data_IF_744686589755
#
_entry.id   IF_744686589755
#
_cell.length_a   1.000
_cell.length_b   1.000
_cell.length_c   1.000
_cell.angle_alpha   90.00
_cell.angle_beta   90.00
_cell.angle_gamma   90.00
#
_symmetry.space_group_name_H-M   'P 1'
#
loop_
_entity.id
_entity.type
_entity.pdbx_description
1 polymer ?
#
# COMPACT_ATOMS: atom_id res chain seq x y z
N UNK A 1 5.61 31.04 -77.81
CA UNK A 1 4.86 30.26 -77.72
C UNK A 1 4.42 29.94 -76.10
N UNK A 2 3.47 30.83 -75.65
CA UNK A 2 1.84 31.00 -75.55
C UNK A 2 1.21 30.28 -75.24
N UNK A 3 0.51 29.80 -74.76
CA UNK A 3 -1.49 29.27 -74.07
C UNK A 3 -0.71 28.19 -73.35
N UNK A 4 -1.91 27.40 -72.66
CA UNK A 4 -3.24 28.39 -71.89
C UNK A 4 -3.95 27.35 -71.25
N UNK A 5 -4.78 27.90 -69.92
CA UNK A 5 -6.09 27.33 -69.40
C UNK A 5 -5.51 26.17 -68.52
N UNK A 6 -5.99 26.54 -67.14
CA UNK A 6 -7.55 26.94 -66.36
C UNK A 6 -8.37 26.28 -67.54
N UNK A 7 -9.32 25.90 -66.17
CA UNK A 7 -9.66 25.87 -64.71
C UNK A 7 -10.92 24.80 -64.33
N UNK A 8 -11.60 24.76 -63.61
CA UNK A 8 -12.39 24.38 -62.99
C UNK A 8 -13.30 23.40 -62.64
N UNK A 9 -14.05 23.93 -60.82
CA UNK A 9 -13.94 22.72 -59.67
C UNK A 9 -14.22 23.32 -58.27
N UNK A 10 -14.39 24.61 -57.94
CA UNK A 10 -14.59 25.39 -56.67
C UNK A 10 -15.96 25.25 -56.24
N UNK A 11 -15.87 25.15 -54.56
CA UNK A 11 -17.12 25.53 -53.57
C UNK A 11 -16.87 24.17 -53.04
N UNK A 12 -16.14 24.20 -51.62
CA UNK A 12 -16.62 25.27 -50.54
C UNK A 12 -17.63 24.53 -49.95
N UNK A 13 -17.38 24.22 -48.63
CA UNK A 13 -17.44 24.94 -46.97
C UNK A 13 -17.16 24.92 -45.93
N UNK A 14 -17.31 25.78 -44.77
CA UNK A 14 -16.80 25.62 -43.69
C UNK A 14 -16.65 24.78 -42.35
N UNK A 15 -15.89 24.67 -41.87
CA UNK A 15 -15.92 24.11 -40.73
C UNK A 15 -15.10 23.35 -39.43
N UNK A 16 -14.73 25.03 -39.05
CA UNK A 16 -13.62 25.94 -37.63
C UNK A 16 -13.67 23.87 -36.90
N UNK A 17 -12.01 23.93 -36.07
CA UNK A 17 -12.01 24.15 -34.82
C UNK A 17 -11.38 22.97 -34.15
N UNK A 18 -9.73 23.59 -33.68
CA UNK A 18 -9.19 23.62 -32.51
C UNK A 18 -8.78 21.87 -32.34
N UNK A 19 -7.15 22.22 -32.04
CA UNK A 19 -6.35 21.79 -30.87
C UNK A 19 -6.79 20.57 -30.40
N UNK A 20 -5.48 19.65 -30.02
CA UNK A 20 -5.54 18.61 -28.68
C UNK A 20 -5.43 17.18 -29.39
N UNK A 21 -4.13 16.85 -29.12
CA UNK A 21 -3.52 15.48 -28.64
C UNK A 21 -5.00 14.50 -28.06
N UNK A 22 -4.68 13.93 -28.54
CA UNK A 22 -5.48 12.13 -27.89
C UNK A 22 -4.25 11.42 -28.52
N UNK A 23 -3.82 10.10 -27.61
CA UNK A 23 -4.27 9.50 -26.28
C UNK A 23 -4.07 8.31 -26.42
N UNK A 24 -2.69 7.58 -26.02
CA UNK A 24 -3.14 5.87 -25.75
C UNK A 24 -2.05 6.20 -24.15
N UNK A 25 -2.75 6.49 -23.64
CA UNK A 25 -2.75 6.34 -21.75
C UNK A 25 -3.23 4.79 -22.19
N UNK A 26 -1.84 4.16 -21.93
CA UNK A 26 -1.69 2.51 -20.74
C UNK A 26 -2.73 2.37 -20.30
N UNK A 27 -4.07 1.15 -20.28
CA UNK A 27 -4.94 0.85 -19.39
C UNK A 27 -3.69 0.06 -18.45
N UNK A 28 -4.25 0.52 -16.86
CA UNK A 28 -3.55 -0.09 -15.72
C UNK A 28 -5.20 -1.40 -15.99
N UNK A 29 -4.28 -2.38 -15.67
CA UNK A 29 -5.28 -4.02 -15.05
C UNK A 29 -5.97 -3.78 -13.90
N UNK A 30 -6.87 -3.75 -13.79
CA UNK A 30 -7.62 -3.18 -12.33
C UNK A 30 -7.84 -4.78 -11.41
N UNK A 31 -7.59 -4.49 -10.27
CA UNK A 31 -7.58 -5.86 -9.45
C UNK A 31 -8.58 -6.50 -9.07
N UNK A 32 -8.92 -7.56 -9.26
CA UNK A 32 -10.89 -8.05 -8.98
C UNK A 32 -10.90 -7.82 -7.59
N UNK A 33 -11.88 -7.55 -7.47
CA UNK A 33 -12.58 -7.16 -5.63
C UNK A 33 -12.34 -5.52 -5.26
N UNK A 34 -11.96 -4.98 -5.94
CA UNK A 34 -11.82 -3.79 -5.41
C UNK A 34 -12.72 -2.84 -6.88
N UNK A 35 -13.88 -2.05 -6.86
CA UNK A 35 -14.54 -1.44 -7.49
C UNK A 35 -13.52 -0.23 -8.11
N UNK A 36 -13.11 -0.28 -9.40
CA UNK A 36 -12.21 0.85 -9.73
C UNK A 36 -12.68 2.28 -9.82
N UNK A 37 -13.91 2.44 -9.79
CA UNK A 37 -14.42 3.65 -9.81
C UNK A 37 -14.93 4.58 -8.59
N UNK A 38 -14.16 3.72 -7.60
CA UNK A 38 -14.05 3.96 -5.78
C UNK A 38 -12.37 4.49 -5.90
N UNK A 39 -11.70 4.06 -6.20
CA UNK A 39 -9.95 4.97 -6.06
C UNK A 39 -9.92 6.14 -6.49
N UNK A 40 -10.11 6.84 -5.84
CA UNK A 40 -9.83 8.51 -5.80
C UNK A 40 -8.10 8.40 -6.44
N UNK A 41 -7.70 8.46 -7.50
CA UNK A 41 -6.02 8.52 -7.74
C UNK A 41 -5.80 9.68 -6.70
N UNK A 42 -4.87 8.85 -6.03
CA UNK A 42 -4.32 9.24 -5.18
C UNK A 42 -3.16 10.19 -5.75
N UNK A 43 -3.03 10.91 -6.19
CA UNK A 43 -2.11 12.13 -6.36
C UNK A 43 -1.29 12.66 -5.34
N UNK A 44 0.11 12.28 -5.11
CA UNK A 44 0.68 12.49 -3.50
C UNK A 44 0.40 14.05 -3.58
N UNK A 45 0.19 14.62 -4.01
CA UNK A 45 0.01 16.27 -3.95
C UNK A 45 -0.92 16.48 -3.15
N UNK A 46 -1.52 16.53 -2.34
CA UNK A 46 -2.22 16.24 -1.26
C UNK A 46 -3.48 15.80 -1.17
N UNK A 47 -3.42 14.74 -0.30
CA UNK A 47 -4.55 14.39 0.40
C UNK A 47 -5.70 15.05 1.48
N UNK A 48 -5.57 16.41 0.63
CA UNK A 48 -6.95 17.49 1.40
C UNK A 48 -7.84 16.48 1.81
N UNK A 49 -7.96 16.37 3.24
CA UNK A 49 -9.02 15.73 4.13
C UNK A 49 -9.94 17.20 3.28
N UNK A 50 -11.54 16.51 3.09
CA UNK A 50 -12.44 17.20 3.48
C UNK A 50 -12.62 17.65 4.99
N UNK A 51 -13.23 18.69 5.58
CA UNK A 51 -13.49 18.47 6.90
C UNK A 51 -14.23 17.44 7.51
N UNK A 52 -15.21 17.03 6.48
CA UNK A 52 -15.89 15.33 7.12
C UNK A 52 -15.46 14.12 7.26
N UNK A 53 -14.21 14.27 6.74
CA UNK A 53 -13.04 12.38 6.43
C UNK A 53 -12.06 13.15 7.44
N UNK A 54 -11.61 14.30 7.87
CA UNK A 54 -11.17 14.83 8.86
C UNK A 54 -11.85 14.30 10.12
N UNK A 55 -12.93 14.96 10.53
CA UNK A 55 -13.69 14.15 11.70
C UNK A 55 -14.44 12.82 11.58
N UNK A 56 -14.45 12.10 10.61
CA UNK A 56 -14.66 10.48 10.40
C UNK A 56 -13.00 10.14 11.33
N UNK A 57 -11.87 10.36 10.39
CA UNK A 57 -10.54 9.78 10.72
C UNK A 57 -10.55 10.38 12.52
N UNK A 58 -10.76 11.52 12.74
CA UNK A 58 -10.64 11.64 14.04
C UNK A 58 -11.24 10.79 14.89
N UNK A 59 -12.67 10.12 14.33
CA UNK A 59 -13.10 9.60 15.33
C UNK A 59 -12.82 8.26 15.47
N UNK A 60 -12.47 7.56 14.13
CA UNK A 60 -11.75 6.34 14.03
C UNK A 60 -10.46 6.08 14.95
N UNK A 61 -9.59 7.12 15.14
CA UNK A 61 -8.02 7.97 15.99
C UNK A 61 -7.99 8.00 17.25
N UNK A 62 -9.71 8.37 17.38
CA UNK A 62 -9.84 9.28 18.86
C UNK A 62 -10.20 8.00 19.75
N UNK A 63 -9.59 7.32 20.87
CA UNK A 63 -9.83 6.86 21.91
C UNK A 63 -8.63 6.32 22.75
N UNK A 64 -8.96 5.24 23.76
CA UNK A 64 -7.70 5.09 24.55
C UNK A 64 -6.32 3.78 23.95
N UNK A 65 -7.21 3.17 22.29
CA UNK A 65 -5.51 2.81 21.68
C UNK A 65 -4.63 3.91 21.57
N UNK A 66 -5.40 4.70 20.60
CA UNK A 66 -4.22 6.05 20.42
C UNK A 66 -3.40 6.37 21.54
N UNK A 67 -4.05 6.11 22.91
CA UNK A 67 -3.30 6.74 23.66
C UNK A 67 -2.51 5.50 24.50
N UNK A 68 -2.83 4.55 24.29
CA UNK A 68 -2.20 3.10 24.75
C UNK A 68 -0.69 3.03 23.57
N UNK A 69 -0.95 3.66 22.31
CA UNK A 69 0.18 3.71 21.39
C UNK A 69 1.13 4.49 22.00
N UNK A 70 1.19 6.27 22.31
CA UNK A 70 1.51 7.40 22.68
C UNK A 70 2.02 7.36 23.95
N UNK A 71 2.21 6.48 24.68
CA UNK A 71 2.14 6.12 26.29
C UNK A 71 3.49 4.97 25.94
N UNK A 72 3.71 4.20 25.08
CA UNK A 72 4.63 3.01 25.13
C UNK A 72 5.70 3.44 24.07
N UNK A 73 6.87 2.84 24.87
CA UNK A 73 8.08 3.14 24.05
C UNK A 73 8.46 2.35 22.96
N UNK A 74 7.81 1.59 22.53
CA UNK A 74 7.71 0.28 21.38
C UNK A 74 6.63 0.64 20.93
N UNK A 75 6.60 0.54 19.50
CA UNK A 75 5.33 1.03 19.11
C UNK A 75 5.12 0.13 17.71
N UNK A 76 4.44 -0.65 17.43
CA UNK A 76 4.74 -1.16 16.24
C UNK A 76 3.57 -1.28 15.46
N UNK A 77 3.34 -0.99 14.13
CA UNK A 77 2.71 -1.24 13.21
C UNK A 77 2.72 -2.48 11.82
N UNK A 78 1.65 -3.01 12.04
CA UNK A 78 2.08 -4.41 11.72
C UNK A 78 0.69 -4.30 10.32
N UNK A 79 1.69 -4.42 9.45
CA UNK A 79 1.34 -4.46 7.91
C UNK A 79 1.25 -5.34 6.83
N UNK A 80 0.30 -6.20 6.48
CA UNK A 80 0.50 -7.52 5.61
C UNK A 80 -1.05 -7.62 5.46
N UNK A 81 -0.95 -8.79 4.54
CA UNK A 81 -2.66 -9.04 4.06
C UNK A 81 -3.22 -9.42 5.01
N UNK A 82 -4.61 -8.75 4.84
CA UNK A 82 -6.09 -8.52 6.09
C UNK A 82 -6.68 -9.88 5.94
N UNK A 83 -7.94 -10.05 6.63
CA UNK A 83 -8.84 -10.98 6.45
C UNK A 83 -8.66 -12.29 7.83
N UNK A 84 -9.51 -13.20 7.39
CA UNK A 84 -9.34 -14.17 8.32
C UNK A 84 -9.15 -16.00 8.19
N UNK A 85 -8.23 -15.75 6.93
CA UNK A 85 -7.55 -16.76 6.36
C UNK A 85 -6.14 -17.15 6.68
N UNK A 86 -5.53 -17.89 6.16
CA UNK A 86 -3.95 -18.43 6.81
C UNK A 86 -3.25 -17.03 6.95
N UNK A 87 -2.94 -16.09 5.72
CA UNK A 87 -2.16 -14.93 6.09
C UNK A 87 -2.28 -14.27 7.01
N UNK A 88 -3.65 -13.80 7.02
CA UNK A 88 -4.34 -12.77 7.94
C UNK A 88 -4.41 -13.00 9.38
N UNK A 89 -4.37 -14.35 10.01
CA UNK A 89 -3.95 -14.87 10.88
C UNK A 89 -2.55 -14.85 11.32
N UNK A 90 -1.23 -15.15 10.75
CA UNK A 90 -0.11 -15.02 10.48
C UNK A 90 -0.40 -13.87 11.21
N UNK A 91 -0.48 -12.64 10.17
CA UNK A 91 -0.26 -11.64 10.40
C UNK A 91 -0.75 -11.35 11.98
N UNK A 92 -2.26 -11.53 12.33
CA UNK A 92 -2.53 -11.22 13.66
C UNK A 92 -1.50 -11.80 14.74
N UNK A 93 -1.22 -13.04 14.25
CA UNK A 93 -0.21 -13.96 14.96
C UNK A 93 1.02 -13.11 15.53
N UNK A 94 2.05 -12.48 14.70
CA UNK A 94 2.47 -11.30 14.35
C UNK A 94 2.45 -10.24 15.63
N UNK A 95 1.18 -9.42 14.76
CA UNK A 95 1.10 -8.47 16.30
C UNK A 95 0.70 -8.51 17.37
N UNK A 96 0.10 -9.97 17.86
CA UNK A 96 -0.07 -10.34 18.97
C UNK A 96 1.59 -10.93 19.71
N UNK A 97 2.60 -11.21 19.40
CA UNK A 97 3.33 -11.35 19.82
C UNK A 97 4.50 -10.70 20.38
N UNK A 98 3.94 -9.36 19.31
CA UNK A 98 5.18 -7.73 19.70
C UNK A 98 4.29 -6.98 20.53
N UNK A 99 2.77 -7.39 21.03
CA UNK A 99 2.46 -6.88 21.81
C UNK A 99 2.40 -7.21 23.10
N UNK A 100 2.72 -8.47 23.00
CA UNK A 100 3.02 -9.39 24.53
C UNK A 100 4.39 -8.53 24.85
N UNK A 101 5.36 -8.18 24.37
CA UNK A 101 6.27 -7.77 24.82
C UNK A 101 5.89 -6.49 25.71
N UNK A 102 7.34 -6.23 26.84
CA UNK A 102 6.83 -5.67 27.75
C UNK A 102 7.26 -3.86 27.29
N UNK A 103 6.64 -3.09 27.14
CA UNK A 103 6.74 -1.45 27.11
C UNK A 103 6.58 -1.26 25.63
N UNK A 104 5.29 -2.58 24.92
CA UNK A 104 5.36 -2.68 23.65
C UNK A 104 3.58 -2.24 23.45
N UNK A 105 3.45 -2.09 22.41
CA UNK A 105 1.83 -1.88 21.91
C UNK A 105 1.87 -2.14 19.95
N UNK A 106 1.61 -2.70 19.82
CA UNK A 106 1.13 -3.51 18.34
C UNK A 106 0.26 -3.25 18.11
N UNK A 107 -0.32 -2.92 16.45
CA UNK A 107 -1.64 -2.41 16.30
C UNK A 107 -1.35 -2.67 14.54
N UNK A 108 -2.71 -2.50 13.91
CA UNK A 108 -3.16 -2.65 12.89
C UNK A 108 -3.91 -1.62 12.29
N UNK A 109 -4.14 -0.89 11.07
CA UNK A 109 -5.56 -0.27 10.25
C UNK A 109 -6.43 -0.70 10.78
N UNK A 110 -7.36 -2.28 10.84
CA UNK A 110 -8.41 -2.85 11.10
C UNK A 110 -8.48 -2.82 12.39
N UNK A 111 -7.50 -2.30 13.48
CA UNK A 111 -7.55 -2.08 14.95
C UNK A 111 -8.60 -0.79 15.53
N UNK A 112 -8.64 0.13 13.96
CA UNK A 112 -8.95 1.35 14.54
C UNK A 112 -10.79 1.15 13.98
N UNK A 113 -11.26 -0.20 13.49
CA UNK A 113 -12.34 -0.21 12.91
C UNK A 113 -12.81 -0.14 11.33
N UNK A 114 -11.64 0.73 11.30
CA UNK A 114 -11.51 0.78 9.41
C UNK A 114 -11.69 -0.29 9.00
N UNK A 115 -13.11 -0.62 7.99
CA UNK A 115 -13.96 -1.30 7.05
C UNK A 115 -13.25 -1.33 5.36
N UNK A 116 -13.40 -2.09 5.22
CA UNK A 116 -13.60 -1.81 3.27
C UNK A 116 -14.26 -0.66 3.01
N UNK A 117 -15.56 -0.26 3.42
CA UNK A 117 -16.49 0.72 3.47
C UNK A 117 -15.69 2.23 3.72
N UNK A 118 -15.02 1.97 4.40
CA UNK A 118 -14.11 3.63 4.24
C UNK A 118 -12.49 3.90 3.79
N UNK A 119 -12.34 3.04 2.69
CA UNK A 119 -11.34 3.07 1.88
C UNK A 119 -10.90 4.46 1.92
N UNK A 120 -11.62 5.32 1.74
CA UNK A 120 -11.10 6.88 1.57
C UNK A 120 -10.32 7.36 2.47
N UNK A 121 -10.17 6.66 3.81
CA UNK A 121 -9.71 7.18 4.61
C UNK A 121 -8.58 6.17 5.51
N UNK A 122 -8.31 5.34 4.26
CA UNK A 122 -6.97 4.11 4.60
C UNK A 122 -5.51 4.74 4.12
N UNK A 123 -5.65 5.41 3.73
CA UNK A 123 -4.46 6.17 3.56
C UNK A 123 -3.74 6.87 4.26
N UNK A 124 -4.65 7.99 4.51
CA UNK A 124 -4.40 9.13 6.00
C UNK A 124 -4.17 8.54 7.03
N UNK A 125 -5.03 7.25 7.15
CA UNK A 125 -5.13 6.78 8.89
C UNK A 125 -3.51 5.96 8.70
N UNK A 126 -3.24 5.23 7.57
CA UNK A 126 -2.09 4.54 8.05
C UNK A 126 -0.87 5.72 7.82
N UNK A 127 -0.83 6.66 7.08
CA UNK A 127 0.25 7.91 7.60
C UNK A 127 0.46 8.30 8.84
N UNK A 128 -0.71 8.65 9.55
CA UNK A 128 -0.86 9.19 10.93
C UNK A 128 -0.36 7.81 11.93
N UNK A 129 -0.56 6.40 11.57
CA UNK A 129 -0.06 5.59 12.42
C UNK A 129 1.69 5.44 12.08
N UNK A 130 1.81 5.47 11.11
CA UNK A 130 3.15 5.82 10.55
C UNK A 130 4.06 6.37 11.42
N UNK A 131 3.25 7.47 11.41
CA UNK A 131 3.99 8.61 12.34
C UNK A 131 4.18 8.15 13.69
N UNK A 132 3.36 7.57 14.50
CA UNK A 132 2.95 6.90 15.93
C UNK A 132 3.82 6.79 16.10
N UNK A 133 4.33 5.19 15.30
CA UNK A 133 4.84 3.76 15.16
C UNK A 133 6.76 3.99 15.09
N UNK A 134 7.75 3.52 16.02
CA UNK A 134 8.61 3.32 16.17
C UNK A 134 9.34 2.39 15.45
N UNK A 135 8.49 1.42 15.02
CA UNK A 135 8.56 0.50 14.34
C UNK A 135 7.77 -0.37 13.02
N UNK A 136 7.96 -0.34 11.74
CA UNK A 136 6.73 -0.86 10.80
C UNK A 136 7.24 -1.91 10.47
N UNK A 137 6.41 -3.16 10.66
CA UNK A 137 6.68 -4.68 10.40
C UNK A 137 5.40 -5.32 9.42
N UNK A 138 6.10 -5.18 8.16
CA UNK A 138 5.38 -6.27 6.95
C UNK A 138 5.35 -7.43 7.00
N UNK A 139 4.68 -8.53 6.94
CA UNK A 139 4.56 -9.51 6.96
C UNK A 139 3.53 -10.12 5.40
N UNK A 140 5.23 -10.75 5.17
CA UNK A 140 4.78 -10.41 3.44
C UNK A 140 4.60 -11.86 2.82
N UNK A 141 3.91 -12.76 2.26
CA UNK A 141 3.73 -14.17 1.94
C UNK A 141 2.87 -14.43 0.25
N UNK A 142 2.44 -13.45 -0.01
CA UNK A 142 2.01 -13.82 -1.17
C UNK A 142 1.84 -11.64 -1.89
N UNK A 143 1.33 -11.91 -3.34
CA UNK A 143 1.11 -10.27 -3.72
C UNK A 143 -0.34 -9.96 -3.56
N UNK A 144 -0.58 -11.11 -2.79
CA UNK A 144 -2.77 -10.90 -2.57
C UNK A 144 -3.22 -9.85 -1.51
N UNK A 145 -4.03 -9.05 -1.89
CA UNK A 145 -5.07 -8.33 -1.19
C UNK A 145 -3.87 -6.70 -1.13
N UNK A 146 -4.97 -5.91 -0.17
CA UNK A 146 -4.73 -4.19 -0.06
C UNK A 146 -3.89 -4.27 0.29
N UNK A 147 -2.97 -5.21 0.82
CA UNK A 147 -1.33 -4.64 1.62
C UNK A 147 -0.71 -3.84 0.66
N UNK A 148 -0.38 -4.67 -0.55
CA UNK A 148 0.18 -4.25 -1.59
C UNK A 148 0.39 -2.80 -1.96
N UNK A 149 -0.76 -1.80 -2.39
CA UNK A 149 -0.83 -0.76 -1.56
C UNK A 149 -0.22 -0.22 -0.50
N UNK A 150 -0.24 -0.44 0.81
CA UNK A 150 0.23 -0.06 1.94
C UNK A 150 1.91 0.06 1.44
N UNK A 151 2.75 -1.03 1.16
CA UNK A 151 3.67 -1.36 1.04
C UNK A 151 4.23 -0.37 -0.41
N UNK A 152 3.68 0.09 -1.20
CA UNK A 152 3.63 0.89 -2.50
C UNK A 152 3.78 1.93 -1.97
N UNK A 153 2.96 2.40 -0.56
CA UNK A 153 2.90 3.78 -0.43
C UNK A 153 4.01 4.26 0.30
N UNK A 154 4.67 3.20 1.66
CA UNK A 154 5.60 3.10 2.14
C UNK A 154 6.80 3.50 1.54
N UNK A 155 6.63 2.78 0.17
CA UNK A 155 7.79 3.16 -0.58
C UNK A 155 7.74 4.76 -1.52
N UNK A 156 6.53 4.87 -1.67
CA UNK A 156 6.80 6.25 -2.46
C UNK A 156 6.86 7.49 -1.41
N UNK A 157 6.46 7.32 -0.49
CA UNK A 157 6.63 8.61 0.87
C UNK A 157 7.52 8.02 2.26
N UNK A 158 8.45 9.51 2.77
CA UNK A 158 9.08 8.73 3.64
C UNK A 158 10.40 7.95 3.50
N UNK A 159 11.20 8.89 3.57
CA UNK A 159 13.24 8.13 4.35
C UNK A 159 12.68 7.84 5.62
N UNK A 160 11.68 8.17 6.92
CA UNK A 160 11.68 7.81 7.61
C UNK A 160 11.10 6.45 8.17
N UNK A 161 9.86 6.40 7.12
CA UNK A 161 9.40 4.60 7.48
C UNK A 161 10.25 3.46 7.37
N UNK A 162 11.55 4.06 6.01
CA UNK A 162 12.20 3.04 5.30
C UNK A 162 12.77 3.03 7.03
N UNK A 163 13.26 3.95 7.46
CA UNK A 163 14.29 4.05 8.85
C UNK A 163 13.96 2.56 10.00
N UNK A 164 12.45 2.79 9.70
CA UNK A 164 11.64 1.76 10.99
C UNK A 164 11.04 0.56 10.83
N UNK A 165 11.49 0.55 9.34
CA UNK A 165 10.83 -0.57 8.26
C UNK A 165 11.29 -1.90 8.53
N UNK A 166 10.84 -3.10 9.07
CA UNK A 166 11.10 -4.51 9.10
C UNK A 166 10.06 -5.08 8.35
N UNK A 167 10.79 -6.10 7.17
CA UNK A 167 9.91 -7.27 6.71
C UNK A 167 10.24 -8.45 7.21
N UNK A 168 9.24 -9.35 7.63
CA UNK A 168 9.33 -10.63 7.64
C UNK A 168 8.69 -11.50 6.51
N UNK A 169 9.84 -11.66 5.32
CA UNK A 169 9.26 -12.49 4.35
C UNK A 169 9.08 -14.16 4.35
N UNK A 170 7.89 -14.44 3.88
CA UNK A 170 7.66 -15.80 3.59
C UNK A 170 9.44 -16.46 2.48
N UNK A 171 9.35 -17.62 3.06
CA UNK A 171 10.65 -18.27 1.79
C UNK A 171 9.76 -19.80 1.63
N UNK A 172 9.38 -19.57 0.27
CA UNK A 172 8.86 -21.22 -0.12
C UNK A 172 10.18 -22.54 -0.43
N UNK A 173 9.50 -23.25 0.14
CA UNK A 173 10.40 -24.60 -0.67
C UNK A 173 10.87 -24.61 -2.00
N UNK A 174 10.36 -24.57 -2.57
CA UNK A 174 10.62 -24.72 -4.01
C UNK A 174 10.06 -23.24 -4.85
N UNK A 175 11.04 -23.19 -5.52
CA UNK A 175 10.61 -21.99 -7.07
C UNK A 175 9.72 -21.94 -7.54
N UNK A 176 8.69 -22.57 -7.71
CA UNK A 176 7.03 -22.41 -8.10
C UNK A 176 6.56 -21.99 -7.43
N UNK A 177 6.50 -22.60 -6.30
CA UNK A 177 5.38 -22.39 -5.18
C UNK A 177 5.77 -20.78 -4.89
N UNK A 178 7.12 -20.53 -4.63
CA UNK A 178 7.53 -18.99 -4.81
C UNK A 178 6.71 -18.10 -5.30
N UNK A 179 6.84 -18.71 -7.27
CA UNK A 179 6.28 -17.78 -8.26
C UNK A 179 4.93 -17.57 -7.88
N UNK A 180 4.04 -18.68 -7.84
CA UNK A 180 2.84 -19.26 -7.38
C UNK A 180 2.49 -17.73 -6.49
N UNK A 181 2.98 -17.44 -5.77
CA UNK A 181 2.71 -17.07 -4.70
C UNK A 181 3.43 -15.04 -4.70
N UNK A 182 4.06 -14.85 -5.44
CA UNK A 182 4.67 -13.71 -5.89
C UNK A 182 4.81 -14.18 -7.58
N UNK A 183 3.69 -14.01 -7.95
CA UNK A 183 3.61 -14.33 -9.45
C UNK A 183 2.90 -12.36 -9.69
N UNK A 184 3.88 -11.53 -9.56
CA UNK A 184 3.33 -9.87 -9.87
C UNK A 184 4.09 -8.92 -10.39
N UNK A 185 4.43 -8.50 -11.10
CA UNK A 185 5.75 -8.28 -12.25
C UNK A 185 5.63 -6.46 -11.43
N UNK A 186 4.49 -5.98 -11.31
CA UNK A 186 4.98 -4.37 -10.43
C UNK A 186 4.69 -5.05 -8.78
N UNK A 187 4.19 -5.80 -8.21
CA UNK A 187 4.35 -5.87 -6.66
C UNK A 187 5.95 -6.21 -6.64
N UNK A 188 6.47 -6.90 -7.32
CA UNK A 188 8.00 -7.42 -7.08
C UNK A 188 9.32 -6.38 -7.42
N UNK A 189 9.01 -4.99 -8.26
CA UNK A 189 9.69 -4.36 -8.58
C UNK A 189 9.27 -3.33 -7.12
N UNK A 190 7.94 -3.24 -6.63
CA UNK A 190 8.05 -2.49 -5.14
C UNK A 190 8.68 -3.24 -4.07
N UNK A 191 8.03 -4.32 -4.52
CA UNK A 191 8.54 -5.39 -3.16
C UNK A 191 10.50 -5.13 -2.88
N UNK A 192 11.22 -5.57 -4.58
CA UNK A 192 12.46 -5.90 -4.08
C UNK A 192 13.25 -4.28 -3.75
N UNK A 193 12.11 -3.00 -4.60
CA UNK A 193 12.49 -1.25 -3.33
C UNK A 193 12.73 -1.33 -1.67
N UNK A 194 11.39 -2.11 -1.18
CA UNK A 194 11.59 -2.49 -0.12
C UNK A 194 12.47 -3.29 0.31
N UNK A 195 12.56 -4.22 -0.05
CA UNK A 195 13.63 -5.00 0.73
C UNK A 195 14.89 -4.39 0.70
N UNK A 196 15.40 -3.98 -0.77
CA UNK A 196 16.74 -2.71 -0.68
C UNK A 196 16.57 -1.40 0.26
N UNK A 197 15.71 -0.66 0.35
CA UNK A 197 15.13 -0.05 2.06
C UNK A 197 15.86 -0.72 3.32
N UNK A 198 14.70 -1.85 3.60
CA UNK A 198 15.31 -2.33 5.05
C UNK A 198 16.68 -3.18 5.05
N UNK A 199 16.85 -3.61 3.84
CA UNK A 199 18.61 -3.94 3.77
C UNK A 199 18.78 -5.25 5.06
N UNK A 200 19.31 -5.39 6.07
CA UNK A 200 19.25 -6.28 7.34
C UNK A 200 18.05 -6.42 8.40
N UNK A 201 17.12 -5.65 7.41
CA UNK A 201 15.50 -5.79 8.47
C UNK A 201 14.69 -6.55 7.75
N UNK A 202 15.28 -7.28 6.94
CA UNK A 202 14.63 -8.11 6.02
C UNK A 202 14.75 -10.08 6.34
N UNK A 203 14.06 -10.46 7.37
CA UNK A 203 13.75 -11.56 7.99
C UNK A 203 13.17 -12.49 7.46
N UNK A 204 13.63 -13.70 7.22
CA UNK A 204 13.35 -15.12 6.39
C UNK A 204 12.40 -15.91 7.29
N UNK A 205 10.82 -16.12 7.00
CA UNK A 205 10.21 -17.55 7.45
C UNK A 205 10.06 -18.42 6.55
N UNK A 206 9.95 -19.61 7.01
CA UNK A 206 9.47 -20.66 6.08
C UNK A 206 7.74 -21.06 6.93
N UNK A 207 7.55 -21.53 8.45
CA UNK A 207 6.97 -22.07 8.91
C UNK A 207 6.47 -21.18 9.84
N UNK A 208 5.11 -21.92 10.45
CA UNK A 208 4.65 -21.02 12.00
C UNK A 208 6.00 -20.69 12.91
N UNK A 209 6.73 -21.92 13.33
CA UNK A 209 7.60 -22.17 14.71
C UNK A 209 8.77 -21.37 14.25
N UNK A 210 8.89 -20.94 12.75
CA UNK A 210 10.32 -20.18 12.25
C UNK A 210 9.74 -18.67 12.30
N UNK A 211 8.43 -17.92 12.15
CA UNK A 211 7.72 -17.35 12.21
C UNK A 211 7.65 -16.63 12.98
N UNK A 212 7.68 -17.43 14.63
CA UNK A 212 7.67 -16.83 15.70
C UNK A 212 9.09 -16.43 16.32
N UNK A 213 10.27 -16.98 15.83
CA UNK A 213 11.09 -16.93 15.76
C UNK A 213 11.57 -15.42 15.21
N UNK A 214 11.32 -15.41 14.06
CA UNK A 214 11.73 -14.03 13.31
C UNK A 214 11.49 -13.25 13.67
N UNK A 215 9.81 -12.91 14.25
CA UNK A 215 9.41 -12.21 15.30
C UNK A 215 10.29 -11.66 16.37
N UNK A 216 11.33 -12.70 17.08
CA UNK A 216 11.99 -12.09 17.80
C UNK A 216 13.40 -11.14 17.75
N UNK A 217 13.71 -11.50 15.71
CA UNK A 217 14.78 -10.96 15.38
C UNK A 217 14.38 -9.23 15.85
N UNK A 218 13.38 -8.84 15.76
CA UNK A 218 13.02 -7.44 15.36
C UNK A 218 12.88 -6.81 16.75
N UNK A 219 13.70 -5.67 16.96
CA UNK A 219 14.21 -4.94 18.32
C UNK A 219 12.52 -4.74 19.02
#
# INVERSE_FOLDING_TARGET
MVEDGNASGDASDEGRGGDRTAGTESDPDYVDGVDGAGLVDASPDSLTLTPRQHERLKTHLHGDRLNDIQYSDRRYLVVGRGGDDGPGQRRRRVRDLLDDRREATAFMLEDFGLSGDEIDLWAPAFEILCEQATHVVGVLEDYGGGHVWELGYLYHEQSRVRDVLWLLKRAYESDERRRERYDNGMAAAHLAALERAADERVVHWRGASDLDRAVGEIP
#
